data_IF_750748937493
#
_entry.id   IF_750748937493
#
_cell.length_a   1.000
_cell.length_b   1.000
_cell.length_c   1.000
_cell.angle_alpha   90.00
_cell.angle_beta   90.00
_cell.angle_gamma   90.00
#
_symmetry.space_group_name_H-M   'P 1'
#
loop_
_entity.id
_entity.type
_entity.pdbx_description
1 polymer ?
#
# COMPACT_ATOMS: atom_id res chain seq x y z
N UNK A 1 -27.32 17.22 59.21
CA UNK A 1 -27.26 17.51 57.30
C UNK A 1 -28.51 17.96 57.04
N UNK A 2 -29.17 18.81 57.68
CA UNK A 2 -30.46 18.94 57.11
C UNK A 2 -30.93 20.65 57.57
N UNK A 3 -30.46 21.24 57.82
CA UNK A 3 -30.26 23.24 58.33
C UNK A 3 -30.65 23.99 57.40
N UNK A 4 -30.32 23.60 56.29
CA UNK A 4 -30.67 24.11 55.00
C UNK A 4 -32.09 24.19 54.34
N UNK A 5 -33.17 23.16 54.85
CA UNK A 5 -34.30 22.43 54.52
C UNK A 5 -35.40 23.70 55.04
N UNK A 6 -35.00 23.95 56.43
CA UNK A 6 -36.05 25.09 56.92
C UNK A 6 -35.96 26.63 56.11
N UNK A 7 -34.99 27.27 56.04
CA UNK A 7 -35.07 28.50 55.19
C UNK A 7 -35.44 28.35 53.78
N UNK A 8 -35.44 27.06 53.02
CA UNK A 8 -35.56 26.84 51.61
C UNK A 8 -37.50 26.41 51.72
N UNK A 9 -37.69 25.85 52.58
CA UNK A 9 -39.42 25.57 52.72
C UNK A 9 -40.01 27.01 52.90
N UNK A 10 -39.55 27.84 53.99
CA UNK A 10 -40.24 29.72 54.08
C UNK A 10 -39.42 30.50 52.51
N UNK A 11 -38.31 30.14 52.28
CA UNK A 11 -38.05 31.13 51.10
C UNK A 11 -39.30 30.51 49.69
N UNK A 12 -39.37 29.27 49.36
CA UNK A 12 -40.20 28.67 48.85
C UNK A 12 -41.87 29.23 49.24
N UNK A 13 -42.00 29.02 49.81
CA UNK A 13 -43.09 29.63 50.39
C UNK A 13 -43.55 31.28 49.82
N UNK A 14 -42.47 32.01 50.10
CA UNK A 14 -42.71 33.09 50.21
C UNK A 14 -42.62 33.71 48.48
N UNK A 15 -41.48 32.74 47.25
CA UNK A 15 -41.99 32.94 46.07
C UNK A 15 -42.22 31.90 45.17
N UNK A 16 -43.57 31.61 44.96
CA UNK A 16 -44.67 30.37 44.67
C UNK A 16 -44.51 30.47 43.52
N UNK A 17 -44.26 31.84 42.18
CA UNK A 17 -43.67 31.40 40.90
C UNK A 17 -42.68 31.24 40.73
N UNK A 18 -41.01 31.68 41.14
CA UNK A 18 -39.66 31.50 41.18
C UNK A 18 -39.93 29.96 41.47
N UNK A 19 -40.58 29.41 42.58
CA UNK A 19 -40.33 27.48 42.99
C UNK A 19 -41.03 26.57 41.80
N UNK A 20 -42.06 27.41 41.09
CA UNK A 20 -42.48 26.50 40.05
C UNK A 20 -41.50 26.66 38.67
N UNK A 21 -40.79 28.01 38.80
CA UNK A 21 -39.99 27.63 37.57
C UNK A 21 -38.42 26.76 37.84
N UNK A 22 -38.12 26.85 39.25
CA UNK A 22 -36.83 25.97 39.41
C UNK A 22 -37.52 24.91 39.48
N UNK A 23 -38.74 24.05 39.76
CA UNK A 23 -39.10 22.78 39.79
C UNK A 23 -39.01 22.91 38.18
N UNK A 24 -39.81 22.96 37.58
CA UNK A 24 -39.99 23.05 35.94
C UNK A 24 -38.27 22.83 35.22
N UNK A 25 -37.46 23.57 35.90
CA UNK A 25 -36.39 23.77 35.14
C UNK A 25 -35.57 22.37 35.84
N UNK A 26 -36.14 22.07 36.77
CA UNK A 26 -35.27 20.92 37.63
C UNK A 26 -35.54 19.26 36.80
N UNK A 27 -37.10 19.48 36.12
CA UNK A 27 -37.55 18.63 35.64
C UNK A 27 -37.15 18.54 34.49
N UNK A 28 -36.99 19.36 33.23
CA UNK A 28 -35.78 19.59 32.25
C UNK A 28 -34.84 18.96 32.27
N UNK A 29 -33.85 19.37 33.26
CA UNK A 29 -32.40 19.23 33.58
C UNK A 29 -32.14 17.85 33.82
N UNK A 30 -33.13 17.09 34.59
CA UNK A 30 -33.33 15.30 34.79
C UNK A 30 -33.82 15.19 33.21
N UNK A 31 -34.83 15.59 32.23
CA UNK A 31 -35.06 14.86 31.02
C UNK A 31 -33.75 14.73 30.31
N UNK A 32 -32.75 15.92 30.38
CA UNK A 32 -32.01 16.16 29.02
C UNK A 32 -30.93 15.27 30.03
N UNK A 33 -30.73 15.07 31.25
CA UNK A 33 -29.45 14.15 31.73
C UNK A 33 -30.16 12.62 31.51
N UNK A 34 -31.50 11.89 31.41
CA UNK A 34 -31.65 10.82 31.01
C UNK A 34 -31.57 10.75 29.45
N UNK A 35 -32.29 11.38 28.64
CA UNK A 35 -31.54 11.43 27.13
C UNK A 35 -30.29 11.38 26.80
N UNK A 36 -29.19 12.22 27.80
CA UNK A 36 -27.95 11.83 27.82
C UNK A 36 -27.30 10.54 28.10
N UNK A 37 -27.80 9.91 28.82
CA UNK A 37 -27.52 8.72 30.00
C UNK A 37 -27.94 8.27 28.78
N UNK A 38 -29.12 7.76 28.34
CA UNK A 38 -29.74 7.02 27.16
C UNK A 38 -28.37 6.83 25.81
N UNK A 39 -28.25 7.78 25.70
CA UNK A 39 -27.67 8.04 24.21
C UNK A 39 -26.43 7.67 24.35
N UNK A 40 -25.56 7.72 25.49
CA UNK A 40 -24.48 6.74 26.09
C UNK A 40 -24.62 5.52 26.23
N UNK A 41 -25.32 4.84 26.90
CA UNK A 41 -25.76 3.47 26.84
C UNK A 41 -25.56 2.51 25.30
N UNK A 42 -26.63 3.32 24.77
CA UNK A 42 -26.56 3.19 23.11
C UNK A 42 -25.82 3.67 22.62
N UNK A 43 -24.65 4.11 23.14
CA UNK A 43 -23.04 4.26 22.09
C UNK A 43 -22.03 3.04 22.23
N UNK A 44 -21.95 3.30 23.66
CA UNK A 44 -21.55 2.25 24.47
C UNK A 44 -21.80 0.68 23.94
N UNK A 45 -23.46 0.07 24.12
CA UNK A 45 -23.89 -0.98 23.49
C UNK A 45 -23.38 -1.29 21.91
N UNK A 46 -23.52 -0.09 21.08
CA UNK A 46 -22.75 0.04 19.45
C UNK A 46 -21.39 -0.51 19.28
N UNK A 47 -20.62 0.26 20.64
CA UNK A 47 -19.54 0.16 20.03
C UNK A 47 -19.10 -1.33 20.42
N UNK A 48 -19.12 -1.88 21.78
CA UNK A 48 -19.38 -3.14 22.41
C UNK A 48 -19.44 -4.44 21.08
N UNK A 49 -21.13 -4.29 20.45
CA UNK A 49 -21.55 -4.88 19.36
C UNK A 49 -20.56 -5.22 18.14
N UNK A 50 -19.75 -4.25 17.65
CA UNK A 50 -19.04 -3.73 16.48
C UNK A 50 -17.80 -4.36 16.98
N UNK A 51 -17.49 -4.32 18.07
CA UNK A 51 -16.30 -5.05 18.85
C UNK A 51 -16.34 -6.83 18.52
N UNK A 52 -17.68 -7.37 19.16
CA UNK A 52 -17.70 -8.60 18.90
C UNK A 52 -17.66 -9.12 17.64
N UNK A 53 -18.79 -7.84 16.76
CA UNK A 53 -18.38 -9.10 15.44
C UNK A 53 -17.16 -8.98 14.73
N UNK A 54 -16.19 -8.19 14.83
CA UNK A 54 -14.60 -7.71 14.35
C UNK A 54 -14.00 -8.94 15.10
N UNK A 55 -14.55 -9.03 16.49
CA UNK A 55 -13.70 -10.36 17.25
C UNK A 55 -14.12 -12.15 16.30
N UNK A 56 -15.80 -11.74 15.95
CA UNK A 56 -15.42 -12.92 15.56
C UNK A 56 -15.57 -13.32 14.17
N UNK A 57 -15.40 -11.99 13.91
CA UNK A 57 -14.72 -12.30 11.94
C UNK A 57 -13.09 -12.88 12.63
N UNK A 58 -12.39 -12.02 13.21
CA UNK A 58 -11.33 -12.18 13.19
C UNK A 58 -10.91 -13.64 13.89
N UNK A 59 -11.59 -14.24 14.61
CA UNK A 59 -11.41 -15.62 15.11
C UNK A 59 -12.09 -16.87 14.39
N UNK A 60 -12.72 -16.34 13.15
CA UNK A 60 -13.60 -17.36 12.23
C UNK A 60 -12.30 -16.93 11.25
N UNK A 61 -11.38 -16.46 11.22
CA UNK A 61 -10.22 -16.20 9.91
C UNK A 61 -9.32 -16.90 10.32
N UNK A 62 -8.88 -16.44 11.67
CA UNK A 62 -7.71 -17.10 12.47
C UNK A 62 -8.19 -18.75 12.47
N UNK A 63 -9.27 -19.04 12.82
CA UNK A 63 -9.56 -20.80 12.71
C UNK A 63 -9.53 -21.52 11.53
N UNK A 64 -9.79 -21.12 10.57
CA UNK A 64 -9.34 -21.13 9.13
C UNK A 64 -8.42 -21.54 8.77
N UNK A 65 -7.75 -23.00 8.87
CA UNK A 65 -6.84 -23.41 8.15
C UNK A 65 -6.37 -23.35 6.90
N UNK A 66 -7.13 -23.16 5.75
CA UNK A 66 -7.34 -23.15 4.38
C UNK A 66 -5.62 -22.29 3.90
N UNK A 67 -5.05 -23.01 3.25
CA UNK A 67 -4.23 -22.30 2.61
C UNK A 67 -3.97 -20.98 1.90
N UNK A 68 -3.47 -20.10 1.64
CA UNK A 68 -3.70 -18.81 0.78
C UNK A 68 -3.37 -17.31 1.43
N UNK A 69 -3.80 -16.37 0.86
CA UNK A 69 -3.32 -15.21 1.97
C UNK A 69 -5.13 -14.74 2.77
N UNK A 70 -4.51 -14.37 3.96
CA UNK A 70 -5.66 -13.76 4.53
C UNK A 70 -5.82 -11.93 4.68
N UNK A 71 -6.66 -11.91 4.14
CA UNK A 71 -7.05 -10.31 3.34
C UNK A 71 -8.18 -9.67 4.65
N UNK A 72 -7.77 -8.44 5.35
CA UNK A 72 -9.44 -8.10 5.78
C UNK A 72 -9.50 -6.90 5.08
N UNK A 73 -10.64 -6.56 4.55
CA UNK A 73 -11.31 -5.21 4.43
C UNK A 73 -12.40 -4.54 5.21
N UNK A 74 -11.72 -3.37 5.37
CA UNK A 74 -12.27 -2.92 7.05
C UNK A 74 -13.67 -1.93 6.03
N UNK A 75 -14.62 -1.59 6.50
CA UNK A 75 -16.03 -0.77 5.68
C UNK A 75 -15.00 0.45 5.65
N UNK A 76 -15.24 1.35 4.40
CA UNK A 76 -14.68 2.63 3.81
C UNK A 76 -15.54 3.80 5.02
N UNK A 77 -14.31 4.22 5.42
CA UNK A 77 -14.75 5.89 5.85
C UNK A 77 -15.75 6.59 4.81
N UNK A 78 -16.72 7.46 5.32
CA UNK A 78 -17.35 9.03 4.49
C UNK A 78 -18.85 8.09 3.94
N UNK A 79 -19.15 9.34 3.22
CA UNK A 79 -20.37 8.73 1.69
C UNK A 79 -19.90 7.94 1.27
N UNK A 80 -20.75 7.22 0.39
CA UNK A 80 -21.16 6.00 0.06
C UNK A 80 -20.07 4.92 0.20
N UNK A 81 -20.04 4.86 1.49
CA UNK A 81 -19.25 3.40 2.13
C UNK A 81 -19.51 2.34 1.56
N UNK A 82 -21.09 2.05 1.06
CA UNK A 82 -21.63 0.51 1.02
C UNK A 82 -20.85 0.46 -1.01
N UNK A 83 -20.95 0.86 -1.44
CA UNK A 83 -20.75 1.32 -2.87
C UNK A 83 -18.92 1.17 -3.06
N UNK A 84 -18.16 2.02 -2.15
CA UNK A 84 -16.71 1.96 -2.08
C UNK A 84 -16.38 -0.12 -1.85
N UNK A 85 -17.10 0.25 -0.66
CA UNK A 85 -16.95 -1.29 -0.24
C UNK A 85 -17.12 -2.19 -1.81
N UNK A 86 -18.43 -2.38 -2.15
CA UNK A 86 -18.77 -3.34 -3.09
C UNK A 86 -17.83 -3.17 -4.18
N UNK A 87 -17.57 -2.02 -4.38
CA UNK A 87 -16.66 -2.16 -5.50
C UNK A 87 -14.77 -2.78 -5.69
N UNK A 88 -14.37 -2.41 -4.52
CA UNK A 88 -13.42 -2.71 -3.70
C UNK A 88 -13.36 -4.80 -3.89
N UNK A 89 -14.56 -4.82 -2.80
CA UNK A 89 -14.75 -6.31 -2.79
C UNK A 89 -14.84 -7.22 -4.61
N UNK A 90 -15.45 -6.53 -5.13
CA UNK A 90 -16.28 -6.92 -6.65
C UNK A 90 -14.25 -6.87 -7.10
N UNK A 91 -13.71 -6.30 -6.79
CA UNK A 91 -12.21 -5.60 -7.82
C UNK A 91 -11.37 -6.71 -7.41
N UNK A 92 -11.17 -7.03 -5.79
CA UNK A 92 -10.33 -8.19 -5.45
C UNK A 92 -10.79 -9.65 -5.94
N UNK A 93 -12.49 -9.79 -5.88
CA UNK A 93 -12.62 -11.09 -6.00
C UNK A 93 -12.43 -11.65 -7.32
N UNK A 94 -12.81 -10.81 -8.37
CA UNK A 94 -12.22 -10.89 -10.01
C UNK A 94 -10.54 -10.91 -10.23
N UNK A 95 -10.21 -9.94 -9.71
CA UNK A 95 -8.72 -9.45 -10.11
C UNK A 95 -7.10 -10.22 -9.38
N UNK A 96 -7.59 -10.69 -7.87
CA UNK A 96 -6.69 -10.46 -7.17
C UNK A 96 -5.71 -11.82 -7.19
N UNK A 97 -6.78 -13.32 -7.87
CA UNK A 97 -6.51 -14.28 -8.25
C UNK A 97 -5.46 -14.68 -9.26
N UNK A 98 -5.14 -13.36 -10.34
CA UNK A 98 -4.60 -13.68 -11.17
C UNK A 98 -3.12 -13.29 -11.24
N UNK A 99 -3.26 -11.79 -10.05
CA UNK A 99 -1.64 -11.28 -9.99
C UNK A 99 -1.38 -11.87 -8.46
N UNK A 100 -1.89 -12.89 -7.60
CA UNK A 100 -1.13 -13.71 -7.03
C UNK A 100 -1.29 -15.24 -7.74
N UNK A 101 -1.10 -15.09 -8.82
CA UNK A 101 -0.88 -16.83 -9.99
C UNK A 101 -1.45 -17.72 -9.22
N UNK A 102 -2.83 -17.73 -8.93
CA UNK A 102 -4.15 -18.94 -8.51
C UNK A 102 -4.24 -18.97 -6.91
N UNK A 103 -2.97 -18.63 -6.23
CA UNK A 103 -3.17 -18.77 -4.94
C UNK A 103 -4.23 -18.27 -4.18
N UNK A 104 -5.28 -19.18 -3.39
CA UNK A 104 -6.34 -19.27 -2.37
C UNK A 104 -6.49 -17.73 -1.90
N UNK A 105 -7.32 -16.60 -1.91
CA UNK A 105 -7.56 -15.32 -1.35
C UNK A 105 -8.57 -15.56 -0.43
N UNK A 106 -8.44 -15.26 1.16
CA UNK A 106 -9.85 -15.30 1.58
C UNK A 106 -10.19 -14.12 2.25
N UNK A 107 -10.85 -13.18 1.80
CA UNK A 107 -11.66 -11.75 1.79
C UNK A 107 -12.17 -12.03 2.83
N UNK A 108 -12.17 -10.97 4.33
CA UNK A 108 -13.08 -11.17 5.79
C UNK A 108 -13.10 -9.71 5.55
N UNK A 109 -14.34 -9.36 6.32
CA UNK A 109 -14.77 -7.72 6.31
C UNK A 109 -15.09 -7.13 7.98
N UNK A 110 -14.43 -6.24 8.17
CA UNK A 110 -14.63 -6.17 9.47
C UNK A 110 -14.90 -3.98 9.56
N UNK A 111 -15.73 -3.38 10.81
CA UNK A 111 -15.90 -2.61 10.46
C UNK A 111 -15.12 -1.40 10.62
N UNK A 112 -15.47 -0.42 10.01
CA UNK A 112 -15.11 0.96 9.57
C UNK A 112 -13.42 1.10 11.06
N UNK A 113 -12.34 1.40 10.32
CA UNK A 113 -11.27 2.25 10.67
C UNK A 113 -11.66 3.60 10.18
N UNK A 114 -11.10 4.33 11.43
CA UNK A 114 -11.07 5.86 10.86
C UNK A 114 -9.72 6.80 10.92
N UNK A 115 -9.25 7.80 10.68
CA UNK A 115 -7.57 8.33 10.36
C UNK A 115 -6.53 8.18 9.73
N UNK A 116 -7.24 7.48 8.42
CA UNK A 116 -6.22 7.17 7.57
C UNK A 116 -5.08 6.26 8.18
N UNK A 117 -3.26 6.56 7.87
CA UNK A 117 -2.43 6.03 8.38
C UNK A 117 -1.69 6.85 9.59
N UNK A 118 -2.67 7.69 10.59
CA UNK A 118 -2.42 8.03 12.02
C UNK A 118 -1.96 7.34 12.90
N UNK A 119 -0.62 7.32 13.06
CA UNK A 119 0.14 6.47 14.07
C UNK A 119 -0.80 5.57 15.06
N UNK A 120 -2.16 6.39 15.82
CA UNK A 120 -3.09 5.53 16.86
C UNK A 120 -3.99 4.33 15.71
N UNK A 121 -4.15 4.88 14.51
CA UNK A 121 -4.74 4.33 13.62
C UNK A 121 -4.10 3.08 12.88
N UNK A 122 -2.86 3.19 12.89
CA UNK A 122 -1.88 2.51 12.26
C UNK A 122 -2.21 0.86 13.73
N UNK A 123 -1.75 1.59 14.77
CA UNK A 123 -1.54 0.66 15.95
C UNK A 123 -2.94 -0.31 16.50
N UNK A 124 -4.04 1.18 16.01
CA UNK A 124 -5.18 -0.49 15.96
C UNK A 124 -5.77 -1.13 14.81
N UNK A 125 -5.31 -0.98 13.72
CA UNK A 125 -4.89 -1.76 12.39
C UNK A 125 -4.07 -3.18 12.81
N UNK A 126 -3.01 -2.77 13.32
CA UNK A 126 -1.94 -3.82 13.79
C UNK A 126 -2.41 -4.81 14.87
N UNK A 127 -3.43 -4.33 15.87
CA UNK A 127 -3.78 -5.53 16.71
C UNK A 127 -4.78 -5.99 15.99
N UNK A 128 -6.20 -5.26 14.92
CA UNK A 128 -6.79 -5.80 14.14
C UNK A 128 -6.41 -7.05 13.77
N UNK A 129 -5.05 -7.06 12.55
CA UNK A 129 -4.38 -8.09 11.79
C UNK A 129 -4.03 -9.07 12.57
N UNK A 130 -3.34 -9.07 13.55
CA UNK A 130 -2.50 -9.85 14.72
C UNK A 130 -4.26 -10.74 15.46
N UNK A 131 -5.12 -9.93 15.13
CA UNK A 131 -6.49 -10.97 15.93
C UNK A 131 -6.94 -11.59 14.80
N UNK A 132 -6.89 -11.38 13.49
CA UNK A 132 -6.94 -11.86 12.68
C UNK A 132 -6.41 -12.80 11.94
N UNK A 133 -4.85 -12.47 12.23
CA UNK A 133 -3.76 -13.39 11.40
C UNK A 133 -3.83 -12.98 10.01
N UNK A 134 -4.16 -11.50 9.58
CA UNK A 134 -3.99 -11.46 8.63
C UNK A 134 -2.75 -11.23 7.91
N UNK A 135 -2.95 -11.46 6.51
CA UNK A 135 -0.97 -10.90 5.39
C UNK A 135 -1.73 -9.55 5.22
N UNK A 136 -2.80 -9.10 4.89
CA UNK A 136 -2.95 -7.55 4.23
C UNK A 136 -4.31 -7.37 5.07
N UNK A 137 -3.82 -6.46 5.81
CA UNK A 137 -5.87 -5.24 6.24
C UNK A 137 -5.86 -4.05 5.54
N UNK A 138 -6.66 -3.69 4.94
CA UNK A 138 -6.91 -2.44 4.00
C UNK A 138 -8.80 -1.82 4.19
N UNK A 139 -8.12 0.10 4.60
CA UNK A 139 -9.41 0.20 4.59
C UNK A 139 -9.11 1.63 3.69
N UNK A 140 -10.29 1.64 3.02
CA UNK A 140 -10.33 3.00 2.19
C UNK A 140 -11.21 4.14 2.78
N UNK A 141 -10.59 5.65 2.74
CA UNK A 141 -11.08 6.85 2.99
C UNK A 141 -11.37 7.96 2.02
N UNK A 142 -12.53 8.38 1.48
CA UNK A 142 -12.85 9.21 0.39
C UNK A 142 -12.49 10.78 1.36
N UNK A 143 -11.44 11.65 0.23
CA UNK A 143 -10.87 13.12 0.50
C UNK A 143 -11.22 13.74 -0.44
N UNK A 144 -13.36 14.08 -0.31
CA UNK A 144 -13.33 15.23 -1.42
C UNK A 144 -13.26 14.43 -2.66
N UNK A 145 -13.63 15.51 -3.54
CA UNK A 145 -14.19 14.79 -5.10
C UNK A 145 -12.21 15.31 -5.69
N UNK A 146 -11.23 15.45 -5.25
CA UNK A 146 -10.12 15.56 -5.74
C UNK A 146 -9.89 14.36 -7.23
N UNK A 147 -9.24 14.08 -8.46
CA UNK A 147 -8.68 13.28 -9.49
C UNK A 147 -8.04 12.37 -8.57
N UNK A 148 -7.33 12.20 -7.12
CA UNK A 148 -6.37 11.25 -6.26
C UNK A 148 -7.82 11.26 -5.00
N UNK A 149 -8.69 11.26 -5.11
CA UNK A 149 -9.39 11.61 -3.02
C UNK A 149 -9.76 10.33 -3.25
N UNK A 150 -9.69 9.39 -3.27
CA UNK A 150 -10.10 7.99 -3.15
C UNK A 150 -8.82 7.32 -2.44
N UNK A 151 -8.36 7.00 -1.40
CA UNK A 151 -7.39 6.53 -0.31
C UNK A 151 -7.38 5.61 0.03
N UNK A 152 -6.87 4.36 -0.62
CA UNK A 152 -6.86 2.96 0.38
C UNK A 152 -5.45 3.35 1.51
N UNK A 153 -5.77 2.83 2.30
CA UNK A 153 -4.51 3.20 3.12
C UNK A 153 -4.58 1.41 3.40
N UNK A 154 -3.55 0.75 3.70
CA UNK A 154 -3.40 -0.66 4.67
C UNK A 154 -2.18 -0.95 5.29
N UNK A 155 -2.28 -1.82 5.72
CA UNK A 155 -1.13 -2.90 6.17
C UNK A 155 -0.74 -4.18 5.60
N UNK A 156 0.48 -4.06 5.46
CA UNK A 156 0.73 -5.75 4.74
C UNK A 156 2.24 -6.11 5.44
N UNK A 157 1.87 -7.57 5.67
CA UNK A 157 3.15 -8.46 6.13
C UNK A 157 3.83 -8.98 5.32
N UNK A 158 3.83 -8.84 3.74
CA UNK A 158 5.11 -8.80 2.72
C UNK A 158 5.47 -10.39 2.74
N UNK A 159 4.52 -11.42 3.23
CA UNK A 159 4.56 -12.84 2.75
C UNK A 159 5.87 -13.17 4.47
N UNK A 160 6.20 -12.09 5.60
CA UNK A 160 7.10 -12.65 6.40
C UNK A 160 7.29 -11.81 7.80
N UNK A 161 6.94 -10.16 7.83
CA UNK A 161 6.93 -9.85 8.72
C UNK A 161 5.79 -10.32 9.90
N UNK A 162 5.79 -9.56 10.86
CA UNK A 162 5.26 -10.11 11.98
C UNK A 162 3.75 -9.12 12.07
N UNK A 163 2.78 -9.17 12.29
CA UNK A 163 1.43 -8.32 12.63
C UNK A 163 2.13 -6.34 13.02
N UNK A 164 3.02 -6.87 13.90
CA UNK A 164 3.86 -5.61 14.72
C UNK A 164 4.34 -4.63 13.83
N UNK A 165 4.98 -5.72 13.08
CA UNK A 165 5.96 -4.88 12.06
C UNK A 165 5.70 -4.80 10.45
N UNK A 166 4.24 -5.14 10.47
CA UNK A 166 3.57 -4.66 9.35
C UNK A 166 3.40 -3.18 8.99
N UNK A 167 4.18 -3.33 7.46
CA UNK A 167 4.16 -2.19 6.65
C UNK A 167 3.03 -1.33 6.57
N UNK A 168 3.20 0.03 6.59
CA UNK A 168 2.05 0.41 6.32
C UNK A 168 1.65 1.30 4.75
N UNK A 169 0.90 1.19 4.07
CA UNK A 169 0.97 2.12 2.51
C UNK A 169 -0.54 2.51 2.04
N UNK A 170 -0.34 3.64 0.90
CA UNK A 170 -1.28 4.18 0.89
C UNK A 170 -1.52 4.01 -1.03
N UNK A 171 -2.53 3.99 -1.47
CA UNK A 171 -2.70 3.75 -2.93
C UNK A 171 -3.80 5.12 -2.98
N UNK A 172 -3.49 5.85 -4.41
CA UNK A 172 -4.32 6.67 -4.14
C UNK A 172 -5.17 6.69 -5.75
N UNK A 173 -6.67 6.56 -5.64
CA UNK A 173 -7.46 6.62 -6.75
C UNK A 173 -7.97 7.70 -6.72
N UNK A 174 -9.03 7.71 -8.04
CA UNK A 174 -9.99 8.68 -8.73
C UNK A 174 -11.02 8.65 -7.72
N UNK A 175 -11.67 10.29 -6.92
CA UNK A 175 -12.81 10.74 -6.36
C UNK A 175 -14.01 9.90 -6.79
N UNK A 176 -13.82 10.58 -7.96
CA UNK A 176 -15.24 10.17 -9.02
C UNK A 176 -15.39 8.26 -9.23
N UNK A 177 -17.04 8.27 -9.28
CA UNK A 177 -17.42 7.25 -9.32
C UNK A 177 -17.47 6.95 -10.28
N UNK A 178 -17.90 7.56 -11.39
CA UNK A 178 -17.60 7.35 -12.89
C UNK A 178 -15.88 6.64 -13.31
N UNK A 179 -15.24 7.41 -12.93
CA UNK A 179 -14.01 6.88 -13.05
C UNK A 179 -13.10 5.91 -12.12
N UNK A 180 -13.97 4.99 -11.70
CA UNK A 180 -13.68 3.76 -10.48
C UNK A 180 -14.19 2.47 -11.66
N UNK A 181 -14.79 2.73 -12.89
CA UNK A 181 -14.93 1.83 -14.04
C UNK A 181 -13.69 1.29 -14.79
N UNK A 182 -13.87 0.54 -15.81
CA UNK A 182 -13.11 -0.10 -16.83
C UNK A 182 -11.71 -0.41 -16.01
N UNK A 183 -10.30 0.00 -16.48
CA UNK A 183 -9.26 -0.75 -15.81
C UNK A 183 -8.98 -0.34 -14.40
N UNK A 184 -9.51 0.39 -13.64
CA UNK A 184 -9.41 0.83 -12.57
C UNK A 184 -9.42 -0.77 -11.02
N UNK A 185 -10.63 -1.83 -11.01
CA UNK A 185 -10.68 -2.46 -10.27
C UNK A 185 -9.40 -3.58 -10.67
N UNK A 186 -8.63 -3.62 -12.15
CA UNK A 186 -7.94 -4.27 -11.98
C UNK A 186 -6.54 -3.49 -11.80
N UNK A 187 -6.32 -2.52 -11.94
CA UNK A 187 -5.00 -1.85 -11.30
C UNK A 187 -5.38 -1.86 -9.50
N UNK A 188 -6.30 -2.01 -9.27
CA UNK A 188 -6.40 -1.79 -7.92
C UNK A 188 -6.05 -2.90 -6.93
N UNK A 189 -6.21 -4.15 -7.90
CA UNK A 189 -6.38 -5.17 -7.49
C UNK A 189 -4.88 -6.23 -7.59
N UNK A 190 -4.15 -5.08 -8.47
CA UNK A 190 -2.69 -5.64 -8.93
C UNK A 190 -1.72 -4.73 -7.95
N UNK A 191 -1.99 -3.46 -7.40
CA UNK A 191 -1.45 -2.72 -6.13
C UNK A 191 -1.28 -3.12 -4.96
N UNK A 192 -2.80 -3.77 -5.08
CA UNK A 192 -2.84 -4.77 -4.06
C UNK A 192 -2.12 -6.19 -3.63
N UNK A 193 -1.95 -6.60 -4.26
CA UNK A 193 -1.25 -7.93 -4.46
C UNK A 193 -0.06 -7.56 -4.62
N UNK A 194 0.97 -6.60 -5.39
CA UNK A 194 2.52 -5.79 -5.08
C UNK A 194 2.50 -5.97 -3.81
N UNK A 195 1.58 -5.25 -3.15
CA UNK A 195 2.16 -5.27 -1.35
C UNK A 195 1.71 -6.89 -0.65
N UNK A 196 1.24 -7.13 -0.74
CA UNK A 196 0.47 -8.87 -0.18
C UNK A 196 1.58 -9.16 -0.64
N UNK A 197 2.48 -9.38 -1.86
CA UNK A 197 3.78 -10.24 -2.47
C UNK A 197 5.10 -9.15 -3.00
N UNK A 198 5.58 -8.35 -2.08
CA UNK A 198 6.32 -7.32 -2.21
C UNK A 198 7.73 -8.07 -3.66
N UNK A 199 8.17 -9.16 -3.89
CA UNK A 199 7.92 -10.26 -5.13
C UNK A 199 7.76 -9.60 -5.97
N UNK A 200 6.45 -9.36 -6.17
CA UNK A 200 6.30 -8.95 -7.66
C UNK A 200 6.82 -7.73 -8.48
N UNK A 201 6.79 -6.81 -7.53
CA UNK A 201 7.73 -5.92 -8.09
C UNK A 201 9.42 -6.08 -8.16
N UNK A 202 9.85 -7.61 -8.49
CA UNK A 202 10.82 -7.98 -8.62
C UNK A 202 10.27 -9.47 -9.85
N UNK A 203 10.55 -9.33 -10.99
CA UNK A 203 10.20 -10.38 -11.88
C UNK A 203 10.98 -11.73 -11.76
N UNK A 204 12.66 -11.34 -11.57
CA UNK A 204 13.14 -12.71 -12.09
C UNK A 204 13.04 -13.13 -10.33
N UNK A 205 11.89 -13.10 -9.38
CA UNK A 205 11.95 -13.92 -8.39
C UNK A 205 10.76 -15.08 -8.63
N UNK A 206 10.05 -14.95 -9.86
CA UNK A 206 9.12 -15.75 -10.61
C UNK A 206 9.59 -16.51 -11.82
N UNK A 207 8.92 -17.10 -12.41
CA UNK A 207 8.89 -18.18 -13.60
C UNK A 207 8.46 -17.07 -15.25
N UNK A 208 8.86 -17.38 -15.57
CA UNK A 208 8.51 -16.53 -17.09
C UNK A 208 7.27 -16.45 -17.44
N UNK A 209 6.59 -17.60 -17.49
CA UNK A 209 5.58 -18.18 -17.55
C UNK A 209 4.76 -17.07 -16.99
N UNK A 210 4.50 -17.25 -15.56
CA UNK A 210 3.91 -16.49 -14.65
C UNK A 210 4.26 -14.62 -14.52
N UNK A 211 5.33 -14.51 -15.14
CA UNK A 211 5.59 -13.18 -15.44
C UNK A 211 4.89 -12.86 -16.83
N UNK A 212 4.84 -13.59 -17.82
CA UNK A 212 4.15 -13.07 -18.99
C UNK A 212 2.52 -13.01 -18.71
N UNK A 213 2.01 -13.49 -18.06
CA UNK A 213 0.14 -13.35 -17.45
C UNK A 213 0.30 -11.93 -16.93
N UNK A 214 1.69 -11.78 -15.96
CA UNK A 214 1.27 -10.44 -15.09
C UNK A 214 1.70 -9.66 -16.43
N UNK A 215 2.51 -9.60 -17.42
CA UNK A 215 2.62 -8.67 -17.91
C UNK A 215 1.27 -8.73 -19.49
N UNK A 216 0.89 -8.88 -19.54
CA UNK A 216 -0.43 -8.92 -20.56
C UNK A 216 -1.52 -8.25 -19.64
N UNK A 217 -1.58 -8.78 -18.50
CA UNK A 217 -2.81 -8.08 -17.75
C UNK A 217 -2.18 -6.87 -17.32
N UNK A 218 -0.99 -6.53 -17.31
CA UNK A 218 -0.75 -4.71 -17.08
C UNK A 218 -0.76 -4.16 -18.19
N UNK A 219 -0.57 -4.86 -19.29
CA UNK A 219 -0.59 -4.34 -20.61
C UNK A 219 -2.26 -3.94 -21.07
N UNK A 220 -2.77 -4.53 -20.47
CA UNK A 220 -4.22 -4.66 -21.08
C UNK A 220 -4.55 -3.31 -19.98
N UNK A 221 -4.42 -3.18 -19.04
CA UNK A 221 -4.35 -1.74 -17.89
C UNK A 221 -3.89 -0.84 -18.77
N UNK A 222 -3.11 -0.55 -19.67
CA UNK A 222 -2.16 0.43 -19.73
C UNK A 222 -3.11 0.73 -21.55
N UNK A 223 -3.56 -0.08 -22.06
CA UNK A 223 -4.25 0.16 -23.45
C UNK A 223 -5.87 1.26 -23.47
N UNK A 224 -6.23 0.74 -21.86
CA UNK A 224 -7.18 1.93 -21.48
C UNK A 224 -7.50 3.39 -21.70
N UNK A 225 -7.74 4.05 -22.03
CA UNK A 225 -8.05 5.32 -22.03
C UNK A 225 -9.19 5.82 -21.25
N UNK A 226 -8.98 5.27 -20.06
CA UNK A 226 -9.56 5.62 -18.89
C UNK A 226 -8.68 6.91 -17.71
N UNK A 227 -9.60 7.67 -16.76
CA UNK A 227 -8.81 8.76 -16.01
C UNK A 227 -8.16 7.49 -15.02
N UNK A 228 -7.02 7.05 -15.06
CA UNK A 228 -6.31 6.54 -14.04
C UNK A 228 -5.17 7.63 -13.58
N UNK A 229 -5.22 8.03 -12.13
CA UNK A 229 -4.15 8.77 -11.70
C UNK A 229 -2.68 8.25 -12.24
N UNK A 230 -2.10 10.03 -12.50
CA UNK A 230 -0.62 9.37 -13.33
C UNK A 230 0.36 8.62 -12.41
N UNK A 231 -0.01 8.65 -11.29
CA UNK A 231 0.92 7.95 -10.06
C UNK A 231 0.71 6.10 -10.30
N UNK A 232 -0.55 6.50 -9.89
CA UNK A 232 -1.05 4.66 -10.34
C UNK A 232 -0.38 4.37 -12.07
N UNK A 233 -0.54 5.08 -12.96
CA UNK A 233 -0.52 4.59 -14.55
C UNK A 233 1.32 4.66 -14.31
N UNK A 234 1.99 5.26 -13.69
CA UNK A 234 3.54 5.05 -13.74
C UNK A 234 3.35 4.16 -12.78
N UNK A 235 3.22 3.53 -11.56
CA UNK A 235 3.69 2.16 -10.94
C UNK A 235 3.33 0.97 -11.94
N UNK A 236 1.93 1.10 -13.11
CA UNK A 236 1.68 0.12 -13.72
C UNK A 236 2.87 -0.14 -14.99
N UNK A 237 2.60 0.73 -15.13
CA UNK A 237 3.96 1.47 -16.71
C UNK A 237 5.44 0.44 -16.19
N UNK A 238 5.75 0.90 -14.83
CA UNK A 238 6.77 0.40 -14.52
C UNK A 238 6.98 -0.88 -14.09
N UNK A 239 6.14 -1.50 -13.69
CA UNK A 239 5.80 -3.00 -13.49
C UNK A 239 5.44 -4.32 -14.84
N UNK A 240 4.94 -3.35 -15.96
CA UNK A 240 4.68 -3.94 -17.24
C UNK A 240 6.16 -3.75 -17.87
N UNK A 241 6.91 -2.64 -18.00
CA UNK A 241 8.20 -2.75 -18.39
C UNK A 241 9.20 -3.37 -18.19
N UNK A 242 9.38 -3.98 -16.71
CA UNK A 242 10.29 -5.12 -15.83
C UNK A 242 9.77 -6.41 -16.51
N UNK A 243 8.47 -6.62 -16.02
CA UNK A 243 7.97 -7.62 -16.74
C UNK A 243 7.92 -8.10 -18.11
N UNK A 244 7.92 -7.25 -18.88
CA UNK A 244 8.31 -7.52 -20.22
C UNK A 244 9.79 -7.95 -20.78
N UNK A 245 10.28 -6.93 -20.37
CA UNK A 245 12.22 -7.20 -20.72
C UNK A 245 12.46 -8.40 -19.76
N UNK A 246 11.45 -8.63 -18.61
CA UNK A 246 12.15 -10.05 -18.06
C UNK A 246 12.13 -11.07 -18.87
N UNK A 247 10.88 -11.86 -19.50
CA UNK A 247 9.87 -12.73 -20.07
C UNK A 247 10.86 -12.41 -21.32
N UNK A 248 11.04 -11.27 -22.03
CA UNK A 248 12.31 -11.63 -23.43
C UNK A 248 13.33 -12.04 -22.68
N UNK A 249 14.22 -12.00 -21.90
CA UNK A 249 15.69 -12.13 -21.28
C UNK A 249 15.42 -13.71 -20.77
N UNK A 250 14.66 -13.74 -20.23
CA UNK A 250 14.54 -15.84 -19.97
C UNK A 250 13.30 -16.85 -21.27
N UNK A 251 12.50 -15.87 -21.51
CA UNK A 251 11.25 -16.96 -22.43
C UNK A 251 12.20 -16.67 -24.07
N UNK A 252 13.07 -16.04 -24.09
CA UNK A 252 12.69 -14.98 -25.68
C UNK A 252 11.76 -14.25 -26.43
N UNK A 253 11.05 -14.05 -25.39
CA UNK A 253 9.65 -13.73 -26.33
C UNK A 253 9.49 -12.27 -26.06
N UNK A 254 10.26 -11.84 -27.60
CA UNK A 254 9.94 -10.33 -28.09
C UNK A 254 8.49 -9.19 -28.30
N UNK A 255 7.55 -10.17 -28.16
CA UNK A 255 6.05 -9.49 -28.42
C UNK A 255 5.59 -8.00 -27.05
N UNK A 256 6.56 -8.01 -26.09
CA UNK A 256 6.05 -6.80 -25.59
C UNK A 256 7.47 -6.04 -25.57
N UNK A 257 8.46 -5.85 -26.76
CA UNK A 257 9.80 -4.80 -26.32
C UNK A 257 9.33 -3.80 -26.84
N UNK A 258 8.90 -3.55 -28.21
CA UNK A 258 8.45 -2.21 -28.75
C UNK A 258 7.75 -1.74 -28.08
N UNK A 259 6.66 -2.24 -27.35
CA UNK A 259 5.66 -1.49 -26.38
C UNK A 259 6.52 -1.11 -25.49
N UNK A 260 7.56 -1.77 -24.96
CA UNK A 260 8.59 -0.91 -23.33
C UNK A 260 9.35 -0.33 -23.59
N UNK A 261 10.21 -0.54 -25.01
CA UNK A 261 10.61 0.61 -25.80
C UNK A 261 9.84 2.03 -26.02
N UNK A 262 8.77 2.59 -26.53
CA UNK A 262 7.67 2.92 -26.75
C UNK A 262 7.68 3.94 -25.42
N UNK A 263 6.86 3.23 -24.89
CA UNK A 263 6.85 3.69 -23.36
C UNK A 263 7.99 4.48 -22.51
N UNK A 264 9.27 3.65 -22.83
CA UNK A 264 10.73 4.23 -21.87
C UNK A 264 10.92 5.53 -22.78
N UNK A 265 10.52 5.73 -23.67
CA UNK A 265 11.36 6.59 -24.67
C UNK A 265 10.65 8.02 -24.77
N UNK A 266 9.39 8.03 -24.22
CA UNK A 266 8.35 8.99 -23.68
C UNK A 266 8.81 9.75 -22.55
N UNK A 267 9.82 9.08 -21.41
CA UNK A 267 10.29 9.78 -20.61
C UNK A 267 11.68 10.55 -20.60
N UNK A 268 12.22 9.70 -21.66
CA UNK A 268 13.79 10.44 -22.10
C UNK A 268 13.30 12.06 -23.21
N UNK A 269 11.82 12.78 -23.30
CA UNK A 269 11.82 14.07 -23.88
C UNK A 269 12.52 15.22 -22.68
N UNK A 270 13.40 16.01 -23.40
CA UNK A 270 14.25 17.12 -22.54
C UNK A 270 13.42 17.55 -21.42
N UNK A 271 12.00 17.54 -21.16
CA UNK A 271 10.86 18.18 -20.27
C UNK A 271 10.34 17.18 -18.74
N UNK A 272 10.62 15.76 -19.67
CA UNK A 272 10.17 15.08 -18.98
C UNK A 272 11.67 14.67 -18.19
N UNK A 273 12.40 14.48 -18.85
CA UNK A 273 13.96 14.37 -17.68
C UNK A 273 14.08 15.17 -16.70
N UNK A 274 14.12 16.62 -17.23
CA UNK A 274 13.79 17.76 -15.82
C UNK A 274 13.54 17.30 -14.74
N UNK A 275 11.61 16.99 -15.31
CA UNK A 275 10.72 16.94 -13.97
C UNK A 275 10.82 15.75 -13.38
N UNK A 276 11.42 14.87 -14.01
CA UNK A 276 11.63 13.40 -12.71
C UNK A 276 13.09 12.63 -13.58
N UNK A 277 14.41 12.78 -12.60
CA UNK A 277 15.16 12.62 -13.36
C UNK A 277 15.66 11.07 -13.08
N UNK A 278 14.67 10.49 -12.26
CA UNK A 278 14.92 9.14 -11.77
C UNK A 278 14.06 8.13 -12.36
N UNK A 279 13.25 8.55 -12.58
CA UNK A 279 11.87 8.63 -13.55
C UNK A 279 12.58 8.07 -15.40
N UNK A 280 13.50 9.02 -15.58
CA UNK A 280 14.53 8.80 -17.18
C UNK A 280 15.39 8.10 -16.70
N UNK A 281 16.20 7.81 -15.33
CA UNK A 281 17.12 6.72 -14.92
C UNK A 281 16.40 5.48 -15.06
N UNK A 282 15.41 5.35 -14.69
CA UNK A 282 15.04 4.06 -15.01
C UNK A 282 14.30 3.30 -16.07
N UNK A 283 14.26 4.47 -17.35
CA UNK A 283 13.63 4.57 -18.50
C UNK A 283 14.77 3.72 -19.48
N UNK A 284 16.01 4.52 -18.86
CA UNK A 284 17.48 4.46 -19.75
C UNK A 284 17.77 2.99 -19.01
N UNK A 285 17.25 2.44 -18.46
CA UNK A 285 17.76 0.92 -17.64
C UNK A 285 16.86 -0.03 -18.68
N UNK A 286 15.38 0.31 -18.60
CA UNK A 286 14.30 -0.39 -19.11
C UNK A 286 14.55 -0.66 -20.90
N UNK A 287 14.87 0.63 -21.53
CA UNK A 287 15.59 0.33 -23.16
C UNK A 287 16.55 -0.46 -23.12
N UNK A 288 17.79 -0.43 -22.79
CA UNK A 288 18.75 -0.70 -22.50
C UNK A 288 19.34 -2.46 -22.65
N UNK A 289 17.99 -2.80 -21.70
CA UNK A 289 17.74 -3.99 -21.79
C UNK A 289 16.90 -4.66 -22.45
N UNK A 290 15.90 -3.87 -22.53
CA UNK A 290 14.68 -4.34 -24.01
C UNK A 290 15.58 -4.48 -25.04
N UNK A 291 16.82 -3.39 -25.22
CA UNK A 291 17.35 -3.53 -26.13
C UNK A 291 18.49 -5.14 -26.91
N UNK A 292 19.52 -4.64 -25.58
CA UNK A 292 19.97 -6.02 -25.41
C UNK A 292 19.41 -7.43 -25.22
N UNK A 293 18.31 -7.67 -24.77
CA UNK A 293 17.39 -8.38 -25.03
C UNK A 293 16.99 -9.32 -27.02
N UNK A 294 16.45 -8.26 -27.65
CA UNK A 294 16.65 -8.29 -29.07
C UNK A 294 17.82 -8.27 -29.45
N UNK A 295 18.57 -7.90 -28.99
CA UNK A 295 20.00 -7.97 -30.04
C UNK A 295 20.24 -9.64 -30.13
N UNK A 296 20.53 -9.71 -28.67
CA UNK A 296 20.28 -11.51 -28.30
C UNK A 296 19.51 -12.24 -29.23
N UNK A 297 18.58 -12.10 -29.34
CA UNK A 297 17.73 -12.74 -30.60
C UNK A 297 18.10 -12.65 -32.17
N UNK A 298 18.06 -11.54 -32.16
CA UNK A 298 18.52 -10.75 -33.46
C UNK A 298 19.70 -10.66 -33.81
N UNK A 299 20.88 -10.87 -33.69
CA UNK A 299 22.11 -10.88 -33.77
C UNK A 299 22.51 -9.48 -34.43
N UNK A 300 21.59 -8.20 -33.78
CA UNK A 300 22.45 -6.61 -34.40
C UNK A 300 22.60 -5.86 -33.64
N UNK A 301 24.01 -5.71 -34.45
CA UNK A 301 25.07 -4.94 -33.56
C UNK A 301 24.90 -3.47 -33.51
N UNK A 302 23.99 -3.20 -34.07
CA UNK A 302 23.30 -1.27 -34.02
C UNK A 302 22.70 -1.45 -32.47
N UNK A 303 21.96 -2.42 -32.55
CA UNK A 303 21.40 -2.71 -31.12
C UNK A 303 21.68 -2.69 -29.80
N UNK A 304 23.06 -3.08 -30.27
CA UNK A 304 24.30 -3.76 -28.82
C UNK A 304 24.75 -2.05 -28.37
N UNK A 305 25.11 -1.58 -29.55
CA UNK A 305 25.42 -0.10 -29.25
C UNK A 305 24.58 0.78 -28.94
N UNK A 306 23.42 0.72 -29.07
CA UNK A 306 22.17 1.76 -28.53
C UNK A 306 22.00 1.19 -27.20
N UNK A 307 21.74 0.17 -26.58
CA UNK A 307 21.89 -0.29 -25.02
C UNK A 307 22.82 0.24 -24.53
N UNK A 308 24.66 -0.22 -25.10
CA UNK A 308 25.35 0.37 -24.08
C UNK A 308 25.10 1.94 -24.03
N UNK A 309 25.26 3.02 -25.15
CA UNK A 309 24.92 4.26 -24.59
C UNK A 309 24.20 4.63 -22.96
N UNK A 310 22.78 3.77 -23.60
CA UNK A 310 22.03 3.69 -22.29
C UNK A 310 22.08 3.49 -21.34
N UNK A 311 22.67 2.54 -21.16
CA UNK A 311 23.59 1.30 -19.80
C UNK A 311 24.70 2.39 -18.89
N UNK A 312 25.57 3.22 -20.11
CA UNK A 312 26.75 3.38 -19.44
C UNK A 312 26.11 4.79 -18.67
N UNK A 313 24.90 5.34 -19.31
CA UNK A 313 24.37 7.07 -18.16
C UNK A 313 23.93 6.33 -16.83
N UNK A 314 23.58 5.21 -17.16
CA UNK A 314 22.73 4.78 -15.95
C UNK A 314 23.87 4.21 -14.79
N UNK A 315 24.77 3.61 -15.26
CA UNK A 315 26.54 3.12 -14.17
C UNK A 315 26.93 4.50 -13.97
N UNK A 316 27.08 5.64 -14.96
CA UNK A 316 27.83 6.77 -14.23
C UNK A 316 26.46 7.40 -13.07
N UNK A 317 25.08 7.58 -13.70
CA UNK A 317 24.31 7.88 -12.42
C UNK A 317 24.41 7.36 -11.07
N UNK A 318 24.49 6.17 -11.31
CA UNK A 318 24.43 5.00 -10.16
C UNK A 318 25.76 5.44 -9.39
N UNK A 319 27.05 5.87 -9.94
CA UNK A 319 27.95 5.68 -9.50
C UNK A 319 28.00 7.51 -8.26
N UNK A 320 27.14 8.05 -8.81
CA UNK A 320 26.88 9.09 -7.95
C UNK A 320 26.10 9.21 -6.96
N UNK A 321 25.80 7.91 -6.82
CA UNK A 321 24.83 7.41 -5.66
C UNK A 321 25.32 7.80 -3.80
N UNK A 322 25.05 7.96 -2.92
CA UNK A 322 25.66 8.41 -1.96
C UNK A 322 25.53 7.15 -0.97
N UNK A 323 24.74 6.07 -1.24
CA UNK A 323 24.64 4.63 -0.60
C UNK A 323 25.60 3.65 -1.46
N UNK A 324 25.82 4.05 -2.61
CA UNK A 324 26.87 3.34 -3.00
C UNK A 324 28.32 3.91 -3.31
N UNK A 325 28.53 4.50 -3.09
CA UNK A 325 29.76 5.90 -2.27
C UNK A 325 29.66 5.14 -1.12
N UNK A 326 28.75 4.86 -0.10
CA UNK A 326 29.19 4.83 1.09
C UNK A 326 29.37 2.91 1.18
N UNK A 327 29.04 2.41 0.42
CA UNK A 327 29.70 1.08 0.54
C UNK A 327 30.80 0.55 -0.20
N UNK A 328 31.40 1.46 -1.14
CA UNK A 328 32.57 1.63 -1.63
C UNK A 328 33.76 1.56 -0.61
N UNK A 329 33.21 2.53 0.08
CA UNK A 329 34.40 3.75 0.83
C UNK A 329 34.12 2.35 2.15
N UNK A 330 33.12 1.69 2.91
CA UNK A 330 33.07 0.89 3.69
C UNK A 330 33.89 -0.69 3.13
N UNK A 331 34.20 -0.94 1.89
CA UNK A 331 34.33 -2.12 1.31
C UNK A 331 36.36 -1.72 1.21
N UNK A 332 36.74 -0.41 1.01
CA UNK A 332 38.14 0.34 0.69
C UNK A 332 38.47 0.01 2.45
N UNK A 333 38.07 0.64 3.32
CA UNK A 333 38.33 0.64 4.68
C UNK A 333 38.54 -1.13 4.90
N UNK A 334 37.77 -1.96 4.26
CA UNK A 334 37.74 -3.53 5.05
C UNK A 334 38.98 -3.92 4.01
N UNK A 335 38.79 -3.58 3.16
CA UNK A 335 40.37 -4.08 2.26
C UNK A 335 41.70 -3.85 3.12
N UNK A 336 41.42 -2.29 2.99
CA UNK A 336 42.71 -1.92 3.91
C UNK A 336 43.00 -2.40 5.11
N UNK A 337 42.31 -2.62 5.96
CA UNK A 337 42.37 -3.64 7.15
C UNK A 337 42.47 -4.86 7.07
N UNK A 338 41.99 -5.68 6.03
CA UNK A 338 42.64 -6.82 6.05
C UNK A 338 43.96 -6.89 5.44
N UNK A 339 44.50 -6.09 4.83
CA UNK A 339 46.03 -5.93 4.58
C UNK A 339 46.81 -5.50 5.55
N UNK A 340 46.50 -4.81 6.19
CA UNK A 340 47.16 -4.36 7.64
C UNK A 340 47.36 -5.47 8.64
N UNK A 341 46.44 -6.20 8.52
CA UNK A 341 46.56 -7.98 9.44
C UNK A 341 47.33 -9.09 8.73
N UNK A 342 47.55 -8.99 7.34
CA UNK A 342 48.38 -9.66 6.07
C UNK A 342 49.70 -9.23 6.46
N UNK A 343 49.47 -7.85 6.25
CA UNK A 343 51.21 -7.68 7.01
C UNK A 343 51.74 -7.39 8.38
N UNK A 344 51.26 -7.33 9.10
CA UNK A 344 51.19 -7.55 10.60
C UNK A 344 51.21 -9.38 10.86
N UNK A 345 50.69 -10.36 9.66
CA UNK A 345 50.82 -11.50 9.82
C UNK A 345 52.64 -12.24 9.40
N UNK A 346 52.52 -11.52 8.30
CA UNK A 346 53.75 -11.72 7.77
C UNK A 346 55.17 -11.07 8.24
N UNK A 347 54.85 -9.40 9.16
CA UNK A 347 56.28 -9.22 9.97
C UNK A 347 56.20 -9.68 11.20
N UNK A 348 55.29 -10.78 12.09
CA UNK A 348 55.46 -11.51 13.26
C UNK A 348 56.02 -12.83 12.48
N UNK A 349 56.05 -13.30 11.27
CA UNK A 349 56.33 -14.72 10.98
C UNK A 349 58.05 -13.86 11.02
N UNK A 350 58.10 -13.21 10.16
CA UNK A 350 59.82 -12.88 9.72
C UNK A 350 60.39 -11.98 10.46
N UNK A 351 59.80 -11.36 11.56
CA UNK A 351 60.63 -10.80 12.76
C UNK A 351 60.41 -10.98 13.86
N UNK A 352 59.33 -11.96 14.34
CA UNK A 352 59.44 -13.21 15.49
C UNK A 352 60.01 -13.80 15.93
N UNK A 353 61.66 -13.78 16.25
CA UNK A 353 62.26 -14.22 17.37
C UNK A 353 62.60 -13.22 18.44
#
# INVERSE_FOLDING_TARGET
MTDWLEPAERWSAAHPQETRSLALLGVIVSCLLMIWLLALVVRAGIRLWRAAQDAGVAAALKRDKSPGYRIVLMKPEGRARGEAQKWLDSALQTHLGTFSFGAPNRIARMNVLKGGLAPDTVAKARRRMAAADADLLVWARRRGRKPDGFELCGLTRGGGLTPAEARPFEIRLPAERSALGGPLPKAAAFLLARELQPALARPQSFRPEKIKVLAEELGSVLDHEGPVPAGVRGEIEAAYCASAVHVAEEAGDLEGLDRVIALSRAHLVEGAVKANPDRALQARMDIGRALLARATKKFDTALVQEAISHLSLVVEALRTDPTIMQAQGASDAMFKAQSMLENRKRFAINFGT
#
